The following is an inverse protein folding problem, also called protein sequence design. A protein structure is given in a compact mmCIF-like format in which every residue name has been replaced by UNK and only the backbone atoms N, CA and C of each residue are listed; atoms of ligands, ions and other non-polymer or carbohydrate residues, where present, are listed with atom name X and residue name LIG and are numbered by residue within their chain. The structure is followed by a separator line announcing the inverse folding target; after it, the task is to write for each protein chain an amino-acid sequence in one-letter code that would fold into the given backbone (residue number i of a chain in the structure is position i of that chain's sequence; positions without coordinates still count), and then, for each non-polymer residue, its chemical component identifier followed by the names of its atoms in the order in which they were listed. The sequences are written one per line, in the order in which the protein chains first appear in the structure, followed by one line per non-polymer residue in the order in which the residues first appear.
data_IF_192483965404
#
_entry.id   IF_192483965404
#
_cell.length_a   1.000
_cell.length_b   1.000
_cell.length_c   1.000
_cell.angle_alpha   90.00
_cell.angle_beta   90.00
_cell.angle_gamma   90.00
#
_symmetry.space_group_name_H-M   'P 1'
#
loop_
_entity.id
_entity.type
_entity.pdbx_description
1 polymer ?
#
# COMPACT_ATOMS: atom_id res chain seq x y z
N UNK A 1 -19.12 7.18 12.77
CA UNK A 1 -18.78 5.93 13.20
C UNK A 1 -18.19 5.79 14.24
N UNK A 2 -18.70 5.36 15.58
CA UNK A 2 -18.26 5.12 16.77
C UNK A 2 -17.56 3.92 16.70
N UNK A 3 -15.98 3.89 17.34
CA UNK A 3 -15.09 2.80 17.01
C UNK A 3 -15.80 1.58 17.19
N UNK A 4 -16.96 1.38 18.15
CA UNK A 4 -17.08 -0.10 18.19
C UNK A 4 -17.97 -0.99 16.88
N UNK A 5 -18.43 -0.12 15.98
CA UNK A 5 -19.17 -0.55 15.00
C UNK A 5 -18.09 -1.21 13.93
N UNK A 6 -16.74 -0.76 13.91
CA UNK A 6 -15.62 -1.21 13.32
C UNK A 6 -15.28 -2.30 13.90
N UNK A 7 -14.82 -2.33 15.24
CA UNK A 7 -14.30 -3.87 15.62
C UNK A 7 -15.63 -4.90 15.71
N UNK A 8 -17.42 -4.40 15.91
CA UNK A 8 -17.70 -5.35 15.45
C UNK A 8 -17.60 -6.40 14.20
N UNK A 9 -17.78 -5.67 13.23
CA UNK A 9 -17.23 -5.95 12.07
C UNK A 9 -15.92 -6.70 11.72
N UNK A 10 -14.80 -6.57 12.31
CA UNK A 10 -13.52 -7.69 12.48
C UNK A 10 -13.88 -8.15 13.49
N UNK A 11 -14.79 -8.71 14.19
CA UNK A 11 -15.16 -9.83 15.28
C UNK A 11 -14.31 -9.60 16.17
N UNK A 12 -13.82 -8.36 16.46
CA UNK A 12 -13.35 -7.84 17.75
C UNK A 12 -14.19 -7.02 19.32
N UNK A 13 -15.34 -8.01 18.71
CA UNK A 13 -16.68 -7.61 19.74
C UNK A 13 -16.71 -8.74 20.63
N UNK A 14 -15.91 -9.73 20.95
CA UNK A 14 -16.05 -10.91 21.54
C UNK A 14 -14.50 -10.59 22.78
N UNK A 15 -13.88 -9.45 22.34
CA UNK A 15 -12.87 -8.97 23.39
C UNK A 15 -13.29 -8.75 25.00
N UNK A 16 -14.38 -9.36 25.21
CA UNK A 16 -15.10 -9.32 26.68
C UNK A 16 -14.15 -7.87 27.38
N UNK A 17 -13.21 -7.75 27.59
CA UNK A 17 -12.41 -6.87 28.62
C UNK A 17 -11.09 -6.75 27.84
N UNK A 18 -10.72 -5.41 26.57
CA UNK A 18 -9.07 -4.64 26.09
C UNK A 18 -8.51 -4.52 27.14
N UNK A 19 -8.42 -4.38 28.61
CA UNK A 19 -8.04 -3.90 29.80
C UNK A 19 -7.30 -5.17 29.96
N UNK A 20 -8.28 -6.50 30.03
CA UNK A 20 -7.52 -7.55 30.14
C UNK A 20 -5.88 -7.61 29.12
N UNK A 21 -6.50 -7.84 27.88
CA UNK A 21 -5.41 -7.68 27.12
C UNK A 21 -3.93 -6.92 27.15
N UNK A 22 -4.09 -5.25 27.56
CA UNK A 22 -2.93 -4.60 28.01
C UNK A 22 -2.47 -5.34 29.09
N UNK A 23 -3.19 -5.71 30.27
CA UNK A 23 -2.21 -6.59 31.16
C UNK A 23 -1.31 -7.54 30.65
N UNK A 24 -2.01 -8.27 30.09
CA UNK A 24 -1.12 -9.75 29.47
C UNK A 24 0.39 -9.10 28.38
N UNK A 25 -0.27 -7.94 28.52
CA UNK A 25 1.43 -7.38 27.37
C UNK A 25 2.14 -6.75 27.88
N UNK A 26 2.20 -6.62 29.20
CA UNK A 26 3.38 -6.03 30.06
C UNK A 26 3.99 -6.97 31.01
N UNK A 27 3.94 -8.50 30.37
CA UNK A 27 4.80 -9.58 31.05
C UNK A 27 6.22 -9.76 29.87
N UNK A 28 7.22 -9.18 30.71
CA UNK A 28 8.14 -9.13 29.94
C UNK A 28 9.19 -10.60 30.47
N UNK A 29 9.95 -10.95 30.06
CA UNK A 29 11.11 -12.08 30.05
C UNK A 29 12.92 -11.46 29.74
N UNK A 30 13.81 -11.85 30.51
CA UNK A 30 15.01 -11.16 29.96
C UNK A 30 15.82 -12.21 28.97
N UNK A 31 15.85 -12.11 27.85
CA UNK A 31 16.31 -12.74 26.45
C UNK A 31 17.96 -13.18 27.01
N UNK A 32 18.68 -13.67 26.22
CA UNK A 32 19.62 -14.50 26.47
C UNK A 32 21.17 -12.68 25.91
N UNK A 33 20.31 -12.02 25.37
CA UNK A 33 21.00 -11.06 24.95
C UNK A 33 20.54 -9.89 25.78
N UNK A 34 20.38 -9.77 26.91
CA UNK A 34 20.21 -9.45 27.98
C UNK A 34 18.76 -8.23 27.65
N UNK A 35 18.08 -8.30 26.48
CA UNK A 35 16.86 -7.71 25.96
C UNK A 35 15.48 -7.90 26.85
N UNK A 36 14.48 -6.85 27.14
CA UNK A 36 13.58 -7.57 27.40
C UNK A 36 12.18 -8.13 26.39
N UNK A 37 11.92 -9.40 26.21
CA UNK A 37 10.97 -10.23 25.49
C UNK A 37 9.86 -10.48 25.61
N UNK A 38 8.44 -10.31 25.07
CA UNK A 38 7.39 -10.23 25.71
C UNK A 38 7.28 -11.85 25.72
N UNK A 39 6.60 -11.81 26.68
CA UNK A 39 6.40 -13.95 27.16
C UNK A 39 5.25 -14.18 26.28
N UNK A 40 4.05 -13.24 25.63
CA UNK A 40 3.26 -13.76 24.19
C UNK A 40 4.08 -14.83 23.15
N UNK A 41 5.33 -14.84 23.19
CA UNK A 41 5.92 -15.66 22.03
C UNK A 41 6.54 -17.00 22.06
N UNK A 42 6.27 -17.31 23.40
CA UNK A 42 6.58 -18.64 24.02
C UNK A 42 8.06 -19.66 23.58
N UNK A 43 8.10 -18.68 22.36
CA UNK A 43 10.22 -19.44 21.77
C UNK A 43 10.70 -18.00 22.33
N UNK A 44 12.45 -18.55 22.03
CA UNK A 44 13.32 -17.27 22.00
C UNK A 44 13.68 -16.81 20.91
N UNK A 45 12.77 -17.61 19.77
CA UNK A 45 12.81 -16.59 18.78
C UNK A 45 11.93 -15.79 17.92
N UNK A 46 12.06 -14.55 17.53
CA UNK A 46 11.23 -13.54 17.18
C UNK A 46 10.20 -13.94 16.47
N UNK A 47 9.44 -13.72 16.68
CA UNK A 47 7.96 -13.96 15.27
C UNK A 47 8.02 -13.08 14.67
N UNK A 48 8.82 -13.86 13.38
CA UNK A 48 8.58 -12.81 11.92
C UNK A 48 7.60 -13.10 10.71
N UNK A 49 6.50 -14.72 11.28
CA UNK A 49 5.65 -14.71 10.45
C UNK A 49 4.73 -15.51 11.35
N UNK A 50 3.38 -15.39 11.90
CA UNK A 50 2.18 -16.69 12.04
C UNK A 50 1.86 -17.86 11.24
N UNK A 51 2.02 -17.16 9.92
CA UNK A 51 1.83 -18.53 8.85
C UNK A 51 2.82 -18.59 8.05
N UNK A 52 3.58 -20.30 7.99
CA UNK A 52 4.30 -20.25 6.80
C UNK A 52 4.47 -20.53 5.75
N UNK A 53 2.88 -19.80 5.00
CA UNK A 53 2.56 -19.69 3.78
C UNK A 53 2.59 -18.22 3.22
N UNK A 54 2.55 -18.17 4.30
CA UNK A 54 2.41 -15.97 4.13
C UNK A 54 3.51 -15.23 4.81
N UNK A 55 5.04 -15.33 4.17
CA UNK A 55 5.85 -14.24 4.41
C UNK A 55 6.16 -12.73 3.61
N UNK A 56 5.05 -12.69 2.58
CA UNK A 56 5.33 -11.63 1.87
C UNK A 56 3.83 -10.72 1.87
N UNK A 57 3.52 -9.67 1.50
CA UNK A 57 2.12 -9.11 1.33
C UNK A 57 1.52 -9.33 0.24
N UNK A 58 1.88 -9.79 -0.72
CA UNK A 58 1.79 -10.74 -1.83
C UNK A 58 1.31 -12.02 -1.12
N UNK A 59 1.74 -13.12 -0.76
CA UNK A 59 1.48 -14.30 -0.29
C UNK A 59 0.61 -14.47 0.70
N UNK A 60 0.24 -13.10 1.33
CA UNK A 60 -1.05 -13.05 2.42
C UNK A 60 -1.73 -12.71 1.63
N UNK A 61 -2.15 -11.98 0.61
CA UNK A 61 -3.51 -11.29 0.03
C UNK A 61 -3.54 -12.76 -0.61
N UNK A 62 -2.92 -13.62 -1.55
CA UNK A 62 -3.46 -14.88 -1.56
C UNK A 62 -3.65 -15.96 -0.77
N UNK A 63 -3.36 -15.94 0.45
CA UNK A 63 -3.85 -16.53 1.77
C UNK A 63 -5.04 -16.81 1.72
N UNK A 64 -5.33 -15.37 1.98
CA UNK A 64 -6.69 -14.37 1.85
C UNK A 64 -7.96 -14.74 0.66
N UNK A 65 -7.30 -14.60 -0.37
CA UNK A 65 -8.25 -15.50 -1.75
C UNK A 65 -8.46 -16.70 -1.27
N UNK A 66 -7.52 -17.46 -1.07
CA UNK A 66 -7.88 -19.26 -0.69
C UNK A 66 -8.84 -19.62 0.43
N UNK A 67 -8.71 -19.01 1.15
CA UNK A 67 -9.18 -19.34 2.78
C UNK A 67 -10.75 -18.78 2.41
N UNK A 68 -11.39 -17.58 2.14
CA UNK A 68 -12.11 -16.99 1.45
C UNK A 68 -13.16 -17.32 1.07
N UNK A 69 -12.53 -18.16 -0.46
CA UNK A 69 -13.63 -19.03 -1.45
C UNK A 69 -13.71 -17.96 -2.27
N UNK A 70 -12.98 -17.35 -2.60
CA UNK A 70 -13.43 -15.89 -3.35
C UNK A 70 -14.44 -14.90 -3.14
N UNK A 71 -14.51 -14.69 -1.18
CA UNK A 71 -15.68 -13.96 -0.64
C UNK A 71 -15.33 -12.17 -0.81
N UNK A 72 -15.95 -11.55 -0.14
CA UNK A 72 -15.73 -9.98 -0.01
C UNK A 72 -14.36 -9.28 0.26
N UNK A 73 -13.98 -8.54 0.11
CA UNK A 73 -12.17 -8.34 -0.12
C UNK A 73 -12.19 -6.67 0.64
N UNK A 74 -12.42 -5.93 -0.38
CA UNK A 74 -12.63 -4.15 -0.35
C UNK A 74 -13.73 -3.77 -0.76
N UNK A 75 -14.13 -3.68 0.54
CA UNK A 75 -15.54 -2.45 0.91
C UNK A 75 -15.53 -1.24 0.76
N UNK A 76 -16.40 -0.53 0.00
CA UNK A 76 -16.63 1.09 -0.07
C UNK A 76 -18.01 1.17 -0.32
N UNK A 77 -17.90 2.53 0.05
CA UNK A 77 -19.76 3.35 0.43
C UNK A 77 -19.97 4.88 0.05
N UNK A 78 -20.58 5.15 -0.85
CA UNK A 78 -21.08 6.49 -0.64
C UNK A 78 -21.43 6.51 0.53
N UNK A 79 -22.13 8.22 1.34
CA UNK A 79 -22.24 8.58 2.44
C UNK A 79 -23.99 8.31 2.53
N UNK A 80 -24.04 7.55 3.54
CA UNK A 80 -25.62 6.61 3.74
C UNK A 80 -25.96 5.66 2.77
N UNK A 81 -25.23 5.28 1.88
CA UNK A 81 -25.64 4.21 0.97
C UNK A 81 -24.82 2.91 1.65
N UNK A 82 -25.42 1.82 1.08
CA UNK A 82 -24.87 0.02 1.71
C UNK A 82 -23.37 -0.08 1.26
N UNK A 83 -22.80 -0.24 1.86
CA UNK A 83 -21.33 -1.23 1.22
C UNK A 83 -21.72 -1.95 -0.26
N UNK A 84 -20.83 -1.44 -1.01
CA UNK A 84 -20.01 -2.34 -2.62
C UNK A 84 -18.87 -2.96 -2.10
N UNK A 85 -18.89 -3.89 -2.80
CA UNK A 85 -17.42 -4.74 -2.45
C UNK A 85 -17.09 -5.23 -3.65
N UNK A 86 -15.71 -5.01 -3.94
CA UNK A 86 -15.05 -6.17 -4.37
C UNK A 86 -14.35 -7.63 -3.80
N UNK A 87 -14.89 -8.41 -4.85
CA UNK A 87 -14.41 -9.93 -4.43
C UNK A 87 -12.58 -9.92 -4.57
N UNK A 88 -12.51 -11.27 -3.64
CA UNK A 88 -10.78 -11.26 -3.83
C UNK A 88 -10.16 -11.27 -5.46
N UNK A 89 -10.94 -12.14 -5.55
CA UNK A 89 -10.59 -12.24 -7.44
C UNK A 89 -10.93 -11.48 -8.57
N UNK A 90 -11.68 -10.46 -8.14
CA UNK A 90 -11.23 -9.03 -8.75
C UNK A 90 -10.19 -8.12 -8.31
N UNK A 91 -9.76 -7.97 -7.16
CA UNK A 91 -8.89 -7.34 -6.88
C UNK A 91 -7.86 -8.17 -7.10
N UNK A 92 -7.53 -9.34 -7.46
CA UNK A 92 -6.51 -9.94 -7.91
C UNK A 92 -6.21 -9.58 -9.31
N UNK A 93 -7.07 -9.74 -10.21
CA UNK A 93 -7.05 -9.70 -11.43
C UNK A 93 -6.60 -8.14 -11.38
N UNK A 94 -7.28 -6.97 -10.99
CA UNK A 94 -6.94 -5.17 -11.15
C UNK A 94 -5.74 -5.34 -10.65
N UNK A 95 -4.95 -5.88 -9.68
CA UNK A 95 -3.69 -5.69 -9.55
C UNK A 95 -2.50 -6.41 -10.17
N UNK A 96 -2.96 -7.71 -11.05
CA UNK A 96 -2.23 -8.14 -12.10
C UNK A 96 -2.24 -7.34 -13.07
N UNK A 97 -3.14 -6.89 -14.24
CA UNK A 97 -3.84 -5.77 -14.82
C UNK A 97 -3.00 -4.30 -14.72
N UNK A 98 -3.15 -3.95 -13.67
CA UNK A 98 -2.55 -2.39 -13.70
C UNK A 98 -1.27 -2.65 -13.05
N UNK A 99 -0.01 -4.02 -12.98
CA UNK A 99 0.93 -4.49 -12.82
C UNK A 99 1.67 -4.54 -14.21
N UNK A 100 0.93 -5.51 -14.83
CA UNK A 100 1.46 -5.85 -16.25
C UNK A 100 1.52 -4.49 -17.34
N UNK A 101 0.13 -3.62 -16.53
CA UNK A 101 0.27 -2.27 -17.15
C UNK A 101 1.49 -1.47 -16.95
N UNK A 102 1.79 -0.96 -15.76
CA UNK A 102 2.92 -0.32 -15.61
C UNK A 102 4.37 -0.94 -15.81
N UNK A 103 4.54 -2.09 -16.33
CA UNK A 103 5.55 -2.93 -17.07
C UNK A 103 5.22 -2.55 -18.85
N UNK A 104 4.40 -1.95 -18.91
CA UNK A 104 4.21 -1.79 -20.72
C UNK A 104 4.70 -0.19 -20.48
N UNK A 105 5.03 0.14 -19.43
CA UNK A 105 4.94 1.87 -19.06
C UNK A 105 6.71 2.31 -19.03
N UNK A 106 7.36 1.31 -18.91
CA UNK A 106 8.91 1.48 -18.42
C UNK A 106 8.95 1.11 -16.99
N UNK A 107 8.47 0.20 -16.29
CA UNK A 107 8.43 0.10 -15.29
C UNK A 107 9.21 -1.01 -15.06
N UNK A 108 9.83 -1.40 -14.01
CA UNK A 108 10.72 -2.65 -13.76
C UNK A 108 10.34 -3.53 -12.52
N UNK A 109 9.76 -4.79 -13.14
CA UNK A 109 10.00 -5.78 -12.32
C UNK A 109 10.78 -6.15 -10.98
N UNK A 110 10.91 -5.09 -9.46
CA UNK A 110 11.83 -4.99 -8.77
C UNK A 110 11.88 -4.17 -8.00
N UNK A 111 13.02 -4.26 -6.67
CA UNK A 111 12.72 -3.31 -5.39
C UNK A 111 13.44 -2.22 -6.05
N UNK A 112 13.72 -1.87 -6.79
CA UNK A 112 13.92 0.03 -7.37
C UNK A 112 13.33 0.64 -7.84
N UNK A 113 12.22 -0.14 -8.01
CA UNK A 113 10.83 0.75 -9.08
C UNK A 113 9.96 0.60 -7.75
N UNK A 114 10.28 2.25 -7.38
CA UNK A 114 9.21 3.00 -6.53
C UNK A 114 7.97 3.64 -7.35
N UNK A 115 6.96 3.45 -7.13
CA UNK A 115 5.63 4.26 -7.32
C UNK A 115 4.82 5.09 -6.50
N UNK A 116 4.81 6.20 -6.71
CA UNK A 116 4.03 6.93 -5.98
C UNK A 116 2.63 6.88 -6.06
N UNK A 117 2.10 6.35 -4.87
CA UNK A 117 0.48 6.70 -4.51
C UNK A 117 0.01 8.29 -3.32
N UNK A 118 -0.55 8.61 -4.47
CA UNK A 118 -0.90 10.49 -3.77
C UNK A 118 -2.87 9.98 -3.95
N UNK A 119 -3.17 9.68 -2.92
CA UNK A 119 -4.89 8.94 -3.04
C UNK A 119 -5.12 8.89 -1.48
N UNK A 120 -6.17 9.33 -1.72
CA UNK A 120 -7.52 9.23 -0.08
C UNK A 120 -7.38 7.53 -0.37
N UNK A 121 -8.04 7.28 1.01
CA UNK A 121 -8.35 5.91 1.07
C UNK A 121 -9.69 5.29 0.37
N UNK A 122 -9.47 4.52 -0.68
CA UNK A 122 -10.46 3.89 -1.73
C UNK A 122 -10.26 2.39 -2.15
N UNK A 123 -10.46 1.92 -2.48
CA UNK A 123 -10.39 0.34 -3.25
C UNK A 123 -9.03 0.40 -4.16
N UNK A 124 -8.90 1.40 -5.18
CA UNK A 124 -7.93 2.06 -5.69
C UNK A 124 -6.50 1.88 -5.50
N UNK A 125 -6.57 2.83 -4.20
CA UNK A 125 -5.24 2.29 -3.71
C UNK A 125 -4.75 1.33 -3.32
N UNK A 126 -5.50 0.34 -2.58
CA UNK A 126 -5.01 -0.98 -2.31
C UNK A 126 -4.61 -2.24 -3.47
N UNK A 127 -5.37 -1.63 -4.34
CA UNK A 127 -5.21 -2.26 -5.66
C UNK A 127 -3.77 -1.93 -6.28
N UNK A 128 -3.69 -0.43 -6.46
CA UNK A 128 -2.09 -0.19 -6.47
C UNK A 128 -1.26 -0.62 -6.11
N UNK A 129 -1.50 -0.85 -4.55
CA UNK A 129 0.22 -1.39 -3.58
C UNK A 129 -0.17 -2.98 -3.83
N UNK A 130 -1.34 -3.40 -4.20
CA UNK A 130 -1.27 -5.12 -4.64
C UNK A 130 -0.65 -5.35 -5.96
N UNK A 131 -0.46 -4.11 -6.63
CA UNK A 131 -0.11 -3.96 -7.99
C UNK A 131 1.11 -4.13 -7.69
N UNK A 132 1.92 -3.57 -6.87
CA UNK A 132 3.08 -3.38 -6.89
C UNK A 132 3.65 -4.51 -6.30
N UNK A 133 3.47 -5.39 -5.21
CA UNK A 133 3.66 -6.31 -4.57
C UNK A 133 3.38 -7.54 -5.35
N UNK A 134 2.60 -7.57 -6.60
CA UNK A 134 2.52 -8.46 -7.77
C UNK A 134 4.34 -8.57 -8.39
N UNK A 135 4.58 -7.48 -8.59
CA UNK A 135 5.21 -7.12 -9.35
C UNK A 135 6.93 -6.77 -8.33
N UNK A 136 7.05 -6.83 -7.68
CA UNK A 136 7.94 -6.70 -6.84
C UNK A 136 8.51 -5.13 -6.82
N UNK A 137 8.19 -4.36 -6.83
CA UNK A 137 7.82 -3.21 -7.02
C UNK A 137 7.47 -2.48 -5.53
N UNK A 138 8.17 -0.75 -5.16
CA UNK A 138 7.70 -0.45 -4.04
C UNK A 138 6.52 0.51 -4.46
N UNK A 139 5.87 0.30 -3.34
CA UNK A 139 4.94 1.80 -3.06
C UNK A 139 5.33 3.00 -2.27
N UNK A 140 5.15 4.29 -2.78
CA UNK A 140 5.59 5.40 -1.65
C UNK A 140 4.18 5.99 -1.56
N UNK A 141 4.06 5.82 -0.31
CA UNK A 141 2.43 6.87 -0.14
C UNK A 141 2.85 8.12 -0.16
N UNK A 142 1.90 9.31 -0.60
CA UNK A 142 2.25 10.54 -1.03
C UNK A 142 0.64 11.18 -0.22
N UNK A 143 0.96 11.81 1.02
CA UNK A 143 0.10 12.06 1.60
C UNK A 143 -0.36 13.36 1.68
N UNK A 144 -1.75 13.92 1.68
CA UNK A 144 -2.51 14.69 1.78
C UNK A 144 -1.85 15.92 2.33
N UNK A 145 -1.87 15.26 4.16
CA UNK A 145 -1.32 16.03 5.31
C UNK A 145 0.34 16.62 4.94
N UNK A 146 1.11 16.13 4.17
CA UNK A 146 2.69 16.90 4.18
C UNK A 146 2.87 17.87 3.49
N UNK A 147 1.75 18.51 3.06
CA UNK A 147 1.84 19.93 2.24
C UNK A 147 2.74 20.21 0.82
N UNK A 148 2.21 20.75 -0.27
CA UNK A 148 2.98 20.77 -1.37
C UNK A 148 4.98 20.76 -1.08
N UNK A 149 5.29 21.59 -0.66
CA UNK A 149 6.57 21.44 -0.21
C UNK A 149 6.95 20.21 -0.54
N UNK A 150 6.28 19.14 0.59
CA UNK A 150 6.89 17.81 0.98
C UNK A 150 6.48 16.75 -0.21
N UNK A 151 5.76 17.07 -1.21
CA UNK A 151 5.19 16.29 -2.25
C UNK A 151 6.59 15.99 -3.03
N UNK A 152 6.81 17.30 -3.89
CA UNK A 152 8.28 17.30 -4.76
C UNK A 152 9.41 16.79 -4.19
N UNK A 153 9.65 17.36 -2.60
CA UNK A 153 10.80 16.60 -2.26
C UNK A 153 11.07 14.94 -1.76
N UNK A 154 9.68 14.57 -2.12
CA UNK A 154 9.55 13.10 -1.88
C UNK A 154 10.21 12.72 -3.12
N UNK A 155 9.19 13.12 -4.49
CA UNK A 155 9.38 12.77 -5.55
C UNK A 155 10.62 12.31 -6.03
N UNK A 156 11.30 13.62 -6.01
CA UNK A 156 12.99 13.38 -5.68
C UNK A 156 13.67 12.79 -5.29
N UNK A 157 13.61 12.77 -3.97
CA UNK A 157 14.29 11.83 -3.17
C UNK A 157 14.05 10.67 -3.15
N UNK A 158 12.86 10.16 -3.86
CA UNK A 158 12.61 8.45 -4.18
C UNK A 158 12.64 8.34 -5.77
N UNK A 159 13.22 9.30 -6.26
CA UNK A 159 13.22 8.76 -7.87
C UNK A 159 12.06 8.81 -8.45
N UNK A 160 10.57 9.27 -8.00
CA UNK A 160 9.82 8.47 -9.03
C UNK A 160 9.09 9.08 -10.15
N UNK A 161 9.26 8.29 -10.90
CA UNK A 161 8.55 8.71 -12.22
C UNK A 161 7.14 8.62 -12.73
N UNK A 162 6.17 8.01 -11.88
CA UNK A 162 5.46 7.15 -12.02
C UNK A 162 4.15 7.78 -10.59
N UNK A 163 3.18 8.70 -10.79
CA UNK A 163 2.40 9.03 -9.29
C UNK A 163 1.45 8.28 -9.97
N UNK A 164 0.50 7.60 -9.26
CA UNK A 164 -1.15 7.36 -9.15
C UNK A 164 -1.85 8.09 -8.31
N UNK A 165 -2.55 9.02 -9.03
CA UNK A 165 -3.65 9.82 -8.57
C UNK A 165 -4.83 9.72 -7.98
N UNK A 166 -5.71 9.95 -6.97
CA UNK A 166 -7.23 9.74 -6.51
C UNK A 166 -8.06 10.98 -7.85
N UNK A 167 -7.35 12.25 -8.15
CA UNK A 167 -8.22 13.04 -8.60
C UNK A 167 -7.43 13.82 -9.37
N UNK A 168 -8.32 14.48 -10.55
CA UNK A 168 -7.42 15.59 -11.31
C UNK A 168 -7.18 17.11 -10.84
N UNK A 169 -6.95 17.47 -9.10
CA UNK A 169 -6.78 18.71 -8.42
C UNK A 169 -5.19 18.37 -8.16
N UNK A 170 -5.41 16.84 -7.91
CA UNK A 170 -3.59 16.37 -7.31
C UNK A 170 -2.78 16.01 -8.88
N UNK A 171 -3.40 15.89 -9.92
CA UNK A 171 -2.88 15.75 -11.06
C UNK A 171 -2.06 17.24 -10.92
N UNK A 172 -3.07 18.38 -11.28
CA UNK A 172 -2.85 19.65 -11.63
C UNK A 172 -1.79 19.98 -10.67
N UNK A 173 -1.41 19.78 -9.63
CA UNK A 173 -0.10 20.12 -8.14
C UNK A 173 0.94 19.57 -8.79
N UNK A 174 0.75 18.22 -9.42
CA UNK A 174 2.10 17.79 -9.90
C UNK A 174 2.76 17.79 -11.08
N UNK A 175 1.33 18.24 -12.09
CA UNK A 175 2.23 19.20 -12.80
C UNK A 175 2.92 20.59 -13.34
N UNK A 176 1.60 21.53 -12.07
CA UNK A 176 2.58 22.39 -11.59
C UNK A 176 4.28 22.89 -10.76
N UNK A 177 4.43 21.30 -10.25
CA UNK A 177 5.85 21.40 -9.76
C UNK A 177 6.76 20.97 -11.07
N UNK A 178 6.10 20.11 -12.40
CA UNK A 178 6.90 19.72 -13.26
C UNK A 178 6.90 21.24 -14.02
N UNK A 179 5.99 21.97 -13.96
CA UNK A 179 6.02 23.14 -15.15
C UNK A 179 7.51 24.20 -14.15
N UNK A 180 7.56 24.22 -13.17
CA UNK A 180 8.17 24.90 -11.91
C UNK A 180 9.55 23.79 -11.79
N UNK A 181 10.10 23.53 -12.56
CA UNK A 181 11.19 22.14 -12.73
C UNK A 181 11.58 21.65 -11.39
N UNK A 182 10.36 21.75 -10.78
CA UNK A 182 10.07 21.18 -8.93
C UNK A 182 10.86 19.49 -8.92
N UNK A 183 9.85 18.79 -10.12
CA UNK A 183 9.74 17.41 -10.14
C UNK A 183 10.51 16.76 -11.47
N UNK A 184 11.58 17.21 -12.19
CA UNK A 184 11.95 16.95 -13.68
C UNK A 184 11.69 15.71 -14.11
N UNK A 185 11.74 14.62 -12.78
CA UNK A 185 11.93 12.78 -12.95
C UNK A 185 10.53 12.24 -13.07
N UNK A 186 9.46 13.42 -12.81
CA UNK A 186 8.11 12.88 -13.22
C UNK A 186 7.86 12.41 -14.65
N UNK A 187 7.45 10.99 -15.26
CA UNK A 187 7.24 11.06 -16.37
C UNK A 187 5.55 10.61 -16.34
N UNK A 188 4.86 10.28 -15.44
CA UNK A 188 4.12 9.88 -15.71
C UNK A 188 3.08 10.11 -14.70
N UNK A 189 1.36 10.07 -15.47
CA UNK A 189 0.57 10.51 -13.81
C UNK A 189 -1.07 9.80 -14.01
N UNK A 190 -1.12 8.92 -13.61
CA UNK A 190 -1.99 7.74 -13.36
C UNK A 190 -3.21 8.09 -12.77
N UNK A 191 -4.45 8.65 -13.64
CA UNK A 191 -5.60 9.21 -12.67
C UNK A 191 -6.33 7.72 -12.22
N UNK A 192 -7.10 7.53 -11.09
CA UNK A 192 -8.04 6.97 -10.74
C UNK A 192 -9.74 7.39 -11.18
N UNK A 193 -9.73 9.08 -11.01
CA UNK A 193 -11.27 9.68 -11.68
C UNK A 193 -11.10 10.18 -12.71
N UNK A 194 -11.97 10.11 -13.16
CA UNK A 194 -12.03 10.65 -15.28
C UNK A 194 -11.55 11.97 -14.64
N UNK A 195 -11.13 12.31 -16.15
CA UNK A 195 -10.18 13.52 -16.05
C UNK A 195 -10.91 14.18 -18.00
N UNK A 196 -10.67 15.49 -17.75
CA UNK A 196 -10.62 15.93 -19.43
C UNK A 196 -9.34 15.85 -19.79
N UNK A 197 -9.32 16.13 -21.31
CA UNK A 197 -8.37 16.17 -22.56
C UNK A 197 -7.73 16.80 -22.22
N UNK A 198 -8.50 18.58 -21.87
CA UNK A 198 -6.90 19.41 -21.52
C UNK A 198 -6.30 19.14 -20.58
N UNK A 199 -6.34 18.04 -19.26
CA UNK A 199 -5.89 17.74 -18.52
C UNK A 199 -4.19 17.25 -19.59
N UNK A 200 -4.63 16.29 -20.51
CA UNK A 200 -3.89 15.37 -20.69
C UNK A 200 -3.31 16.11 -21.78
N UNK A 201 -3.67 17.20 -22.92
CA UNK A 201 -2.99 18.28 -23.51
C UNK A 201 -1.80 19.09 -22.08
N UNK A 202 -2.27 19.27 -21.40
CA UNK A 202 -1.31 20.15 -20.29
C UNK A 202 -0.12 18.92 -19.98
N UNK A 203 -0.30 18.11 -19.31
CA UNK A 203 0.55 17.40 -19.06
C UNK A 203 1.74 16.82 -20.02
N UNK A 204 1.17 16.37 -21.73
CA UNK A 204 2.03 16.53 -23.19
C UNK A 204 2.71 17.39 -23.66
N UNK A 205 2.34 19.17 -22.57
CA UNK A 205 3.15 20.26 -23.16
C UNK A 205 4.47 20.34 -22.21
N UNK A 206 4.62 19.55 -21.04
CA UNK A 206 5.73 19.50 -19.97
C UNK A 206 6.09 17.79 -19.90
N UNK A 207 5.79 16.85 -21.26
CA UNK A 207 6.54 15.88 -20.98
C UNK A 207 5.95 14.89 -19.70
N UNK A 208 4.89 14.94 -19.47
CA UNK A 208 4.57 13.93 -18.43
C UNK A 208 3.06 13.57 -19.24
N UNK A 209 3.13 12.17 -19.30
CA UNK A 209 2.20 10.87 -19.73
C UNK A 209 1.01 11.13 -19.04
N UNK A 210 -0.22 11.50 -18.84
CA UNK A 210 -1.69 11.64 -18.43
C UNK A 210 -2.29 10.30 -18.64
N UNK A 211 -2.89 8.85 -17.94
CA UNK A 211 -3.47 7.95 -18.47
C UNK A 211 -4.39 8.16 -17.03
N UNK A 212 -5.51 7.40 -17.49
CA UNK A 212 -7.15 6.80 -16.56
C UNK A 212 -6.15 5.19 -16.31
N UNK A 213 -6.44 4.92 -14.44
CA UNK A 213 -6.29 3.54 -14.30
C UNK A 213 -6.86 2.15 -15.03
N UNK A 214 -8.04 2.87 -15.44
CA UNK A 214 -8.38 2.12 -16.27
C UNK A 214 -8.07 1.73 -17.44
N UNK A 215 -6.92 2.57 -18.77
CA UNK A 215 -6.81 2.39 -19.57
C UNK A 215 -5.27 2.02 -19.08
N UNK A 216 -4.38 1.79 -17.92
CA UNK A 216 -3.48 0.96 -17.41
C UNK A 216 -4.03 -0.08 -17.35
N UNK A 217 -4.96 -0.35 -16.48
CA UNK A 217 -5.40 -1.63 -16.56
C UNK A 217 -5.89 -2.36 -17.90
N UNK A 218 -6.43 -1.85 -18.54
CA UNK A 218 -6.63 -2.63 -20.09
C UNK A 218 -5.72 -2.68 -20.82
N UNK A 219 -4.57 -2.15 -20.60
CA UNK A 219 -3.61 -2.30 -21.49
C UNK A 219 -2.69 -3.43 -20.64
N UNK A 220 -2.60 -3.68 -19.64
CA UNK A 220 -2.28 -4.87 -18.74
C UNK A 220 -2.59 -6.22 -19.16
N UNK A 221 -3.98 -6.10 -19.11
CA UNK A 221 -5.12 -6.97 -19.54
C UNK A 221 -4.68 -7.77 -21.09
N UNK A 222 -3.88 -7.06 -21.85
CA UNK A 222 -3.98 -6.92 -23.57
C UNK A 222 -2.36 -8.17 -23.56
N UNK A 223 -1.86 -7.64 -22.69
CA UNK A 223 -0.23 -7.75 -22.45
C UNK A 223 0.37 -8.07 -20.94
N UNK A 224 -0.21 -9.17 -20.86
CA UNK A 224 -0.50 -9.44 -19.02
C UNK A 224 1.33 -10.44 -18.87
N UNK A 225 1.38 -9.91 -17.97
CA UNK A 225 3.18 -10.59 -17.65
C UNK A 225 2.85 -11.53 -16.51
N UNK A 226 3.87 -12.52 -16.24
CA UNK A 226 3.82 -13.54 -15.15
C UNK A 226 4.32 -12.64 -14.02
N UNK A 227 3.61 -12.86 -12.99
CA UNK A 227 3.80 -12.39 -11.21
C UNK A 227 5.28 -12.54 -11.24
N UNK A 228 5.57 -11.42 -10.62
CA UNK A 228 7.07 -11.50 -10.45
C UNK A 228 7.54 -11.23 -8.48
N UNK A 229 6.82 -12.42 -7.71
CA UNK A 229 6.31 -11.69 -6.20
C UNK A 229 7.75 -11.60 -5.19
N UNK A 230 7.62 -10.80 -4.61
CA UNK A 230 8.70 -10.45 -3.55
C UNK A 230 9.46 -11.19 -2.45
N UNK A 231 10.16 -11.50 -1.85
CA UNK A 231 11.24 -11.78 -0.91
C UNK A 231 10.74 -11.46 -0.07
N UNK A 232 10.28 -11.97 1.34
CA UNK A 232 10.72 -11.52 2.58
C UNK A 232 11.00 -10.50 2.98
N UNK A 233 12.69 -9.82 2.38
CA UNK A 233 13.57 -9.38 3.08
C UNK A 233 13.84 -7.76 1.96
N UNK A 234 12.82 -8.07 0.76
CA UNK A 234 12.67 -7.05 -0.25
C UNK A 234 11.62 -5.95 0.65
N UNK A 235 11.99 -4.62 -0.29
CA UNK A 235 11.16 -3.33 -0.26
C UNK A 235 9.48 -3.67 -0.23
N UNK A 236 8.72 -3.04 0.63
CA UNK A 236 7.28 -3.09 0.30
C UNK A 236 6.65 -1.52 -0.22
N UNK A 237 6.57 -1.31 0.99
CA UNK A 237 6.54 0.62 1.31
C UNK A 237 7.54 1.37 1.66
N UNK A 238 7.85 2.43 1.23
CA UNK A 238 8.65 3.63 2.01
C UNK A 238 7.45 4.87 2.16
N UNK A 239 7.58 5.26 4.14
CA UNK A 239 6.57 5.86 4.24
C UNK A 239 7.24 6.98 4.59
N UNK A 240 7.01 8.09 4.11
CA UNK A 240 7.94 9.20 4.34
C UNK A 240 6.98 10.23 5.67
N UNK A 241 7.90 10.48 6.70
CA UNK A 241 7.72 11.06 7.70
C UNK A 241 7.91 13.07 7.72
N UNK A 242 7.11 13.47 8.06
CA UNK A 242 7.64 15.16 8.26
C UNK A 242 8.74 15.02 9.35
N UNK A 243 9.08 14.27 10.17
CA UNK A 243 10.58 14.26 10.33
C UNK A 243 10.54 15.35 11.76
N UNK A 244 11.45 15.34 12.86
CA UNK A 244 11.23 16.03 13.67
C UNK A 244 12.23 17.41 13.90
N UNK A 245 13.33 17.43 12.71
CA UNK A 245 13.83 18.03 12.45
C UNK A 245 13.68 19.16 11.05
N UNK A 246 13.28 18.68 10.44
CA UNK A 246 13.83 19.12 8.81
C UNK A 246 12.68 18.49 8.07
N UNK A 247 13.83 18.24 6.92
CA UNK A 247 12.77 17.75 5.12
C UNK A 247 11.99 16.08 5.79
N UNK A 248 11.07 15.38 4.94
CA UNK A 248 10.72 14.24 4.93
C UNK A 248 11.67 13.23 5.20
N UNK A 249 11.70 11.87 5.82
CA UNK A 249 12.30 10.70 6.04
C UNK A 249 11.55 9.89 5.41
N UNK A 250 12.21 8.92 4.90
CA UNK A 250 11.42 7.49 4.39
C UNK A 250 11.48 6.39 5.23
N UNK A 251 10.88 5.78 5.89
CA UNK A 251 10.81 4.59 6.38
C UNK A 251 10.75 3.65 5.63
N UNK A 252 11.71 3.10 5.38
CA UNK A 252 12.07 1.47 4.21
C UNK A 252 11.47 0.48 5.26
N UNK A 253 10.49 -0.04 4.67
CA UNK A 253 9.66 -1.27 5.78
C UNK A 253 9.72 -2.47 4.24
N UNK A 254 10.54 -3.50 4.57
CA UNK A 254 10.47 -4.74 4.22
C UNK A 254 8.67 -5.58 4.08
N UNK A 255 8.79 -6.18 3.25
CA UNK A 255 7.63 -7.45 3.52
C UNK A 255 7.51 -8.37 4.58
N UNK A 256 9.01 -8.40 5.37
CA UNK A 256 8.92 -9.72 6.36
C UNK A 256 8.57 -8.50 7.63
N UNK A 257 8.85 -7.42 7.60
CA UNK A 257 8.34 -5.87 8.67
C UNK A 257 7.04 -5.82 8.64
N UNK A 258 6.32 -5.84 7.83
CA UNK A 258 5.17 -5.61 7.75
C UNK A 258 4.39 -7.35 8.34
N UNK A 259 4.46 -8.09 7.46
CA UNK A 259 4.01 -9.55 7.93
C UNK A 259 4.55 -9.92 9.30
N UNK A 260 5.75 -9.49 10.24
CA UNK A 260 5.71 -9.99 11.34
C UNK A 260 4.90 -8.68 12.48
N UNK A 261 4.84 -7.51 11.96
CA UNK A 261 3.84 -6.66 12.73
C UNK A 261 2.28 -7.17 13.15
N UNK A 262 1.75 -7.81 11.52
CA UNK A 262 0.48 -8.96 11.80
C UNK A 262 0.46 -10.37 12.26
N UNK A 263 1.53 -10.56 12.41
CA UNK A 263 1.88 -11.93 13.34
C UNK A 263 1.96 -11.47 14.62
N UNK A 264 2.19 -10.72 15.13
CA UNK A 264 2.56 -10.05 16.37
C UNK A 264 0.96 -9.60 16.83
N UNK A 265 0.26 -9.01 16.16
CA UNK A 265 -1.50 -8.99 16.60
C UNK A 265 -2.18 -10.18 16.48
N UNK A 266 -2.15 -11.26 15.82
CA UNK A 266 -2.54 -12.62 15.27
C UNK A 266 -2.55 -13.09 16.50
N UNK A 267 -1.12 -13.16 17.10
CA UNK A 267 -0.23 -14.46 18.34
C UNK A 267 -1.03 -13.76 19.47
N UNK A 268 -1.09 -12.44 19.64
CA UNK A 268 -1.66 -12.09 20.59
C UNK A 268 -3.54 -11.70 20.52
N UNK A 269 -4.14 -11.86 19.64
CA UNK A 269 -5.48 -12.41 19.60
C UNK A 269 -5.66 -13.87 19.47
N UNK A 270 -4.79 -14.40 19.49
CA UNK A 270 -4.87 -15.89 18.83
C UNK A 270 -6.08 -17.08 20.12
N UNK A 271 -6.01 -16.20 21.38
CA UNK A 271 -6.50 -17.03 22.42
C UNK A 271 -7.96 -16.49 22.75
N UNK A 272 -8.21 -15.44 21.99
CA UNK A 272 -9.82 -14.54 22.29
C UNK A 272 -10.77 -14.87 21.33
#
# INVERSE_FOLDING_TARGET
MQTQEILRMLRLAELGDVGQFFHSLSATTLGSDGARRSVVGGSPHLLTHYYSDARTMYQVFHRGLRLSGNGPCLGFRKPNQPYQWLSYQEVANRAEFLGSGLLQHDCKASTDQLIGVFSQNRPEWIIAELACYTYSMVVVPLYDTLGPGAIHYIINTANISIVIVDNPQKAQVLLEHVEKELTPGLKMIILMDPFEEALKDRGQACGVAIKSMQAVEECGQQNPHEPVPPNPNDLSIVCFTSGTTGNPKGAMLTHGNVVADFSGFLKVTEDY
#
